data_IF_674275120273
#
_entry.id   IF_674275120273
#
_cell.length_a   1.000
_cell.length_b   1.000
_cell.length_c   1.000
_cell.angle_alpha   90.00
_cell.angle_beta   90.00
_cell.angle_gamma   90.00
#
_symmetry.space_group_name_H-M   'P 1'
#
loop_
_entity.id
_entity.type
_entity.pdbx_description
1 polymer ?
#
# COMPACT_ATOMS: atom_id res chain seq x y z
N UNK A 1 9.85 -3.00 13.71
CA UNK A 1 8.78 -2.89 12.78
C UNK A 1 7.54 -3.26 12.73
N UNK A 2 6.64 -2.81 12.01
CA UNK A 2 5.34 -3.51 11.95
C UNK A 2 5.39 -4.33 10.48
N UNK A 3 4.91 -5.87 10.52
CA UNK A 3 4.85 -6.78 9.26
C UNK A 3 3.99 -6.51 8.61
N UNK A 4 3.67 -6.86 7.35
CA UNK A 4 3.21 -7.24 6.51
C UNK A 4 1.49 -7.30 6.70
N UNK A 5 1.31 -8.25 7.63
CA UNK A 5 -0.11 -8.48 8.07
C UNK A 5 -0.62 -7.62 9.03
N UNK A 6 0.64 -7.18 10.14
CA UNK A 6 -0.24 -6.25 10.97
C UNK A 6 -0.69 -4.85 10.58
N UNK A 7 -0.13 -4.43 9.07
CA UNK A 7 -0.21 -3.30 8.37
C UNK A 7 -1.46 -3.19 7.86
N UNK A 8 -1.71 -4.53 7.26
CA UNK A 8 -3.21 -5.16 6.73
C UNK A 8 -4.12 -4.92 7.43
N UNK A 9 -4.43 -5.39 8.58
CA UNK A 9 -5.02 -5.64 9.87
C UNK A 9 -5.30 -3.78 10.37
N UNK A 10 -4.55 -2.85 10.12
CA UNK A 10 -4.84 -1.55 10.54
C UNK A 10 -5.83 -0.97 9.41
N UNK A 11 -5.50 -0.99 8.35
CA UNK A 11 -5.87 -0.76 6.75
C UNK A 11 -7.76 -1.10 7.25
N UNK A 12 -7.64 -2.39 7.69
CA UNK A 12 -9.07 -3.14 7.68
C UNK A 12 -9.61 -2.20 8.87
N UNK A 13 -8.77 -1.55 9.64
CA UNK A 13 -9.82 -1.61 11.06
C UNK A 13 -10.06 0.18 10.56
N UNK A 14 -9.53 0.97 9.75
CA UNK A 14 -9.63 2.34 8.79
C UNK A 14 -10.74 2.20 7.71
N UNK A 15 -10.60 0.86 7.40
CA UNK A 15 -12.08 0.57 6.50
C UNK A 15 -13.38 0.58 7.10
N UNK A 16 -12.73 -0.70 8.12
CA UNK A 16 -14.45 -0.44 8.84
C UNK A 16 -15.09 0.52 9.67
N UNK A 17 -14.19 1.47 10.08
CA UNK A 17 -14.34 2.62 10.71
C UNK A 17 -15.17 3.81 9.43
N UNK A 18 -14.47 3.61 8.25
CA UNK A 18 -15.10 4.15 7.21
C UNK A 18 -16.61 3.76 6.80
N UNK A 19 -16.90 2.79 7.01
CA UNK A 19 -17.88 2.31 6.75
C UNK A 19 -19.06 2.97 7.96
N UNK A 20 -18.65 2.68 9.45
CA UNK A 20 -19.37 3.41 10.46
C UNK A 20 -19.55 4.81 10.60
N UNK A 21 -18.73 5.65 9.43
CA UNK A 21 -18.79 7.44 9.59
C UNK A 21 -19.86 7.38 8.16
N UNK A 22 -20.26 6.33 7.38
CA UNK A 22 -20.78 6.86 6.00
C UNK A 22 -22.30 6.09 6.43
N UNK A 23 -22.74 5.12 7.45
CA UNK A 23 -23.69 4.71 8.44
C UNK A 23 -24.09 5.48 9.49
N UNK A 24 -23.59 7.07 9.96
CA UNK A 24 -23.40 7.76 10.66
C UNK A 24 -24.37 8.94 10.33
N UNK A 25 -24.17 8.95 8.88
CA UNK A 25 -23.99 10.14 7.63
C UNK A 25 -22.97 11.37 8.37
N UNK A 26 -22.16 10.86 8.92
CA UNK A 26 -20.43 11.88 9.08
C UNK A 26 -20.27 12.98 7.83
N UNK A 27 -19.72 13.86 8.08
CA UNK A 27 -19.75 15.15 7.60
C UNK A 27 -18.25 14.50 5.63
N UNK A 28 -18.92 14.83 4.86
CA UNK A 28 -17.89 14.27 3.87
C UNK A 28 -16.57 14.53 3.79
N UNK A 29 -16.31 16.14 4.13
CA UNK A 29 -14.87 16.19 4.66
C UNK A 29 -14.07 15.69 5.21
N UNK A 30 -14.75 14.68 6.63
CA UNK A 30 -14.28 13.89 7.58
C UNK A 30 -13.96 12.67 6.94
N UNK A 31 -14.49 11.97 5.89
CA UNK A 31 -15.10 10.90 5.68
C UNK A 31 -13.88 10.90 4.41
N UNK A 32 -13.68 11.85 3.53
CA UNK A 32 -12.66 11.94 2.25
C UNK A 32 -11.02 11.93 3.12
N UNK A 33 -11.42 12.44 4.32
CA UNK A 33 -10.07 12.86 5.01
C UNK A 33 -9.26 11.28 5.29
N UNK A 34 -10.27 10.35 5.94
CA UNK A 34 -10.24 9.15 6.32
C UNK A 34 -9.79 8.46 5.47
N UNK A 35 -10.25 7.91 3.94
CA UNK A 35 -10.14 7.67 2.80
C UNK A 35 -8.87 7.63 2.31
N UNK A 36 -8.72 8.99 2.60
CA UNK A 36 -6.81 9.89 1.72
C UNK A 36 -6.21 8.93 2.89
N UNK A 37 -6.13 8.34 4.41
CA UNK A 37 -5.32 8.15 5.14
C UNK A 37 -5.28 6.92 5.15
N UNK A 38 -6.49 6.17 4.60
CA UNK A 38 -6.11 4.73 3.81
C UNK A 38 -5.22 5.03 2.62
N UNK A 39 -5.75 5.26 1.52
CA UNK A 39 -5.31 5.54 0.20
C UNK A 39 -3.52 5.25 0.66
N UNK A 40 -2.85 6.53 1.42
CA UNK A 40 -1.19 6.74 1.74
C UNK A 40 -0.97 5.40 2.98
N UNK A 41 -1.84 4.37 3.67
CA UNK A 41 -1.25 3.33 4.32
C UNK A 41 -1.21 2.22 3.51
N UNK A 42 -2.00 2.24 2.24
CA UNK A 42 -1.68 1.12 1.18
C UNK A 42 -0.60 1.86 0.62
N UNK A 43 -0.30 2.82 -0.04
CA UNK A 43 1.05 3.08 -0.48
C UNK A 43 2.19 2.57 0.02
N UNK A 44 2.20 2.92 1.71
CA UNK A 44 3.36 2.30 2.21
C UNK A 44 3.21 1.22 2.29
N UNK A 45 2.30 0.17 3.09
CA UNK A 45 2.67 -1.41 2.39
C UNK A 45 2.60 -1.97 1.09
N UNK A 46 2.36 -1.05 0.43
CA UNK A 46 2.83 -1.93 -1.34
C UNK A 46 4.65 -1.43 -1.16
N UNK A 47 5.04 -0.09 -1.01
CA UNK A 47 6.25 -0.27 -0.52
C UNK A 47 7.05 -1.02 -0.06
N UNK A 48 6.54 -1.42 1.27
CA UNK A 48 7.52 -2.50 2.25
C UNK A 48 7.18 -3.79 2.11
N UNK A 49 5.92 -4.06 0.98
CA UNK A 49 6.29 -5.59 0.28
C UNK A 49 6.84 -5.92 -0.43
N UNK A 50 6.80 -4.75 -1.62
CA UNK A 50 8.50 -4.73 -2.44
C UNK A 50 9.65 -4.87 -2.04
N UNK A 51 9.39 -3.85 -1.05
CA UNK A 51 11.26 -4.33 -0.39
C UNK A 51 11.42 -5.45 0.30
N UNK A 52 10.74 -6.29 0.89
CA UNK A 52 10.38 -7.43 1.79
C UNK A 52 10.58 -8.41 0.44
N UNK A 53 9.82 -7.97 -0.61
CA UNK A 53 9.86 -9.49 -1.73
C UNK A 53 10.31 -9.02 -3.12
N UNK A 54 11.15 -8.09 -3.03
CA UNK A 54 11.18 -7.57 -4.57
C UNK A 54 11.70 -8.64 -5.39
N UNK A 55 12.85 -10.01 -5.17
CA UNK A 55 12.76 -10.93 -6.36
C UNK A 55 11.53 -11.65 -6.48
N UNK A 56 10.92 -11.61 -5.70
CA UNK A 56 9.61 -12.22 -5.99
C UNK A 56 8.37 -11.84 -6.79
N UNK A 57 8.42 -10.14 -6.38
CA UNK A 57 7.96 -8.92 -7.34
C UNK A 57 8.69 -9.30 -8.60
N UNK A 58 9.39 -9.57 -9.09
CA UNK A 58 10.06 -9.08 -10.11
C UNK A 58 9.77 -10.96 -11.21
N UNK A 59 9.20 -11.87 -10.15
CA UNK A 59 9.15 -13.33 -10.97
C UNK A 59 10.18 -14.22 -10.75
N UNK A 60 11.74 -13.73 -10.09
CA UNK A 60 12.52 -14.60 -10.09
C UNK A 60 13.34 -15.05 -8.46
N UNK A 61 13.98 -16.19 -8.84
CA UNK A 61 15.07 -16.83 -7.69
C UNK A 61 16.50 -16.21 -7.82
N UNK A 62 17.17 -15.89 -6.75
CA UNK A 62 18.27 -15.80 -7.10
C UNK A 62 18.85 -14.63 -6.36
N UNK A 63 20.15 -13.57 -6.49
CA UNK A 63 20.10 -12.42 -6.35
C UNK A 63 19.58 -10.74 -7.78
N UNK A 64 19.53 -9.96 -7.45
CA UNK A 64 19.55 -9.03 -8.31
C UNK A 64 20.57 -8.72 -9.49
N UNK A 65 20.17 -8.95 -10.69
CA UNK A 65 21.33 -8.16 -11.94
C UNK A 65 21.10 -6.92 -12.09
N UNK A 66 22.42 -6.48 -13.00
CA UNK A 66 21.86 -5.26 -13.27
C UNK A 66 20.56 -5.10 -14.81
N UNK A 67 20.49 -6.46 -15.19
CA UNK A 67 19.26 -6.15 -16.38
C UNK A 67 17.87 -6.32 -15.43
N UNK A 68 18.00 -5.62 -14.25
CA UNK A 68 16.69 -5.95 -13.29
C UNK A 68 15.99 -4.60 -13.27
N UNK A 69 16.88 -3.83 -13.49
CA UNK A 69 17.04 -2.57 -13.63
C UNK A 69 15.68 -1.78 -14.13
N UNK A 70 15.54 -2.18 -15.28
CA UNK A 70 14.25 -1.69 -15.73
C UNK A 70 12.50 -2.03 -15.11
N UNK A 71 12.22 -3.66 -14.95
CA UNK A 71 11.56 -3.93 -13.94
C UNK A 71 11.45 -3.49 -12.69
N UNK A 72 12.78 -3.21 -12.37
CA UNK A 72 12.59 -2.30 -10.73
C UNK A 72 12.08 -0.98 -10.75
N UNK A 73 12.90 -0.38 -11.97
CA UNK A 73 12.01 1.03 -12.56
C UNK A 73 10.48 1.12 -12.71
N UNK A 74 9.58 -0.04 -13.13
CA UNK A 74 7.93 -0.28 -13.86
C UNK A 74 7.54 -0.43 -12.65
N UNK A 75 8.25 -1.24 -11.40
CA UNK A 75 7.49 -1.70 -10.13
C UNK A 75 7.22 0.12 -9.23
N UNK A 76 8.75 0.71 -9.34
CA UNK A 76 8.53 2.34 -9.07
C UNK A 76 7.68 2.90 -9.23
N UNK A 77 7.47 3.01 -10.77
CA UNK A 77 6.80 3.85 -11.55
C UNK A 77 5.04 3.24 -11.05
N UNK A 78 4.81 2.19 -11.06
CA UNK A 78 3.56 1.71 -9.96
C UNK A 78 3.16 2.08 -8.62
N UNK A 79 4.39 2.32 -8.11
CA UNK A 79 4.13 3.04 -6.67
C UNK A 79 3.52 4.45 -6.89
N UNK A 80 4.63 5.19 -7.67
CA UNK A 80 3.99 6.59 -8.01
C UNK A 80 3.20 7.09 -8.32
N UNK A 81 2.67 6.17 -9.83
CA UNK A 81 1.47 6.75 -10.09
C UNK A 81 0.08 6.78 -9.47
N UNK A 82 -0.09 5.97 -8.22
CA UNK A 82 -0.68 5.96 -7.41
C UNK A 82 -0.63 7.45 -5.98
N UNK A 83 -0.28 7.98 -6.34
CA UNK A 83 0.24 9.19 -4.85
C UNK A 83 -0.88 10.41 -5.81
#
# INVERSE_FOLDING_TARGET
MKNTQQLINNIKGKLNGISKMIDEDKDCKAVITQLKAVKSATGSLMQKYIEDNTLSCLGRKGSVKIKDKEQIKDLIKELIKNN
#
